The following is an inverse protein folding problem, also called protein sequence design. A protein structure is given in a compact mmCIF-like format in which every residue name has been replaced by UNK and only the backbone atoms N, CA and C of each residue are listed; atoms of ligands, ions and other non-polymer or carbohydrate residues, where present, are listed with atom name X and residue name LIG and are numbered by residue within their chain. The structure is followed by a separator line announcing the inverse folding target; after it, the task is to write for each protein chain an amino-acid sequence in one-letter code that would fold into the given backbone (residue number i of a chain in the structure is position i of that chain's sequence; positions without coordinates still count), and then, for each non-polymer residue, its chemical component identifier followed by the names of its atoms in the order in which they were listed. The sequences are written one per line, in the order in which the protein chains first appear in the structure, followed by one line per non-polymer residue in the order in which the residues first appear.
data_IF_970329615854
#
_entry.id   IF_970329615854
#
_cell.length_a   1.000
_cell.length_b   1.000
_cell.length_c   1.000
_cell.angle_alpha   90.00
_cell.angle_beta   90.00
_cell.angle_gamma   90.00
#
_symmetry.space_group_name_H-M   'P 1'
#
loop_
_entity.id
_entity.type
_entity.pdbx_description
1 polymer ?
#
# COMPACT_ATOMS: atom_id res chain seq x y z
N UNK A 1 1.67 7.26 -29.35
CA UNK A 1 1.88 7.82 -27.77
C UNK A 1 3.22 7.68 -27.01
N UNK A 2 3.64 8.90 -26.78
CA UNK A 2 4.57 9.16 -25.84
C UNK A 2 4.98 7.98 -25.30
N UNK A 3 6.34 7.44 -24.91
CA UNK A 3 6.67 6.25 -24.13
C UNK A 3 6.61 6.99 -22.20
N UNK A 4 5.31 6.66 -21.76
CA UNK A 4 5.09 7.02 -20.58
C UNK A 4 6.33 7.09 -19.79
N UNK A 5 6.68 5.31 -19.74
CA UNK A 5 8.07 4.61 -19.03
C UNK A 5 9.01 5.63 -19.03
N UNK A 6 9.59 6.27 -20.04
CA UNK A 6 10.49 6.67 -20.45
C UNK A 6 10.34 8.46 -20.01
N UNK A 7 9.37 8.84 -19.84
CA UNK A 7 9.14 10.35 -19.39
C UNK A 7 9.15 10.00 -17.82
N UNK A 8 8.71 9.13 -17.24
CA UNK A 8 8.81 8.82 -15.55
C UNK A 8 10.29 8.40 -15.48
N UNK A 9 11.09 7.39 -15.88
CA UNK A 9 12.24 7.38 -15.73
C UNK A 9 13.01 8.61 -15.96
N UNK A 10 13.14 9.41 -17.08
CA UNK A 10 13.68 10.86 -17.74
C UNK A 10 13.11 11.63 -16.35
N UNK A 11 12.67 11.49 -15.90
CA UNK A 11 11.85 12.75 -14.47
C UNK A 11 12.27 12.53 -13.24
N UNK A 12 12.48 11.26 -12.98
CA UNK A 12 13.01 10.45 -11.41
C UNK A 12 14.35 10.15 -11.68
N UNK A 13 15.05 10.05 -12.71
CA UNK A 13 16.32 9.72 -13.43
C UNK A 13 17.61 10.70 -13.60
N UNK A 14 16.53 11.99 -14.07
CA UNK A 14 18.15 12.67 -14.66
C UNK A 14 17.44 14.42 -14.23
N UNK A 15 15.51 14.51 -14.17
CA UNK A 15 15.10 15.87 -13.59
C UNK A 15 15.46 16.16 -12.06
N UNK A 16 15.16 15.42 -11.40
CA UNK A 16 14.72 15.30 -10.06
C UNK A 16 16.30 14.99 -9.13
N UNK A 17 16.71 15.70 -8.64
CA UNK A 17 17.87 15.98 -7.83
C UNK A 17 18.08 15.69 -6.20
N UNK A 18 16.99 16.61 -5.98
CA UNK A 18 16.66 16.60 -4.06
C UNK A 18 15.03 16.42 -4.06
N UNK A 19 14.55 16.18 -2.96
CA UNK A 19 13.28 16.14 -2.93
C UNK A 19 12.92 17.79 -2.62
N UNK A 20 13.48 18.64 -2.70
CA UNK A 20 12.40 20.04 -2.60
C UNK A 20 11.98 20.55 -4.03
N UNK A 21 12.73 19.47 -5.30
CA UNK A 21 12.28 20.05 -6.51
C UNK A 21 11.24 19.48 -6.97
N UNK A 22 10.21 18.68 -5.91
CA UNK A 22 9.08 18.63 -5.83
C UNK A 22 8.05 19.82 -6.19
N UNK A 23 6.97 20.00 -7.03
CA UNK A 23 6.28 21.28 -7.00
C UNK A 23 5.11 21.08 -6.42
N UNK A 24 4.98 20.04 -5.41
CA UNK A 24 3.72 19.75 -4.65
C UNK A 24 4.26 19.25 -3.79
N UNK A 25 3.33 19.04 -2.61
CA UNK A 25 3.25 18.48 -1.04
C UNK A 25 2.74 16.80 -1.51
N UNK A 26 2.05 16.51 -2.46
CA UNK A 26 2.11 15.53 -2.61
C UNK A 26 2.58 14.41 -2.40
N UNK A 27 4.22 14.73 -2.32
CA UNK A 27 4.97 13.60 -2.19
C UNK A 27 5.85 14.25 -0.55
N UNK A 28 5.22 14.56 0.63
CA UNK A 28 5.35 15.05 1.86
C UNK A 28 4.04 14.53 2.56
N UNK A 29 4.08 13.43 3.40
CA UNK A 29 3.17 13.18 4.53
C UNK A 29 3.86 14.04 5.79
N UNK A 30 2.64 14.60 6.58
CA UNK A 30 2.87 15.11 7.53
C UNK A 30 3.01 13.70 8.72
N UNK A 31 2.90 12.51 8.94
CA UNK A 31 2.50 11.83 9.61
C UNK A 31 3.83 11.46 10.32
N UNK A 32 3.67 11.48 11.65
CA UNK A 32 5.00 11.16 13.02
C UNK A 32 5.78 10.17 12.30
N UNK A 33 6.70 10.30 11.53
CA UNK A 33 8.25 9.13 11.84
C UNK A 33 7.78 8.32 13.09
N UNK A 34 7.85 7.20 12.83
CA UNK A 34 8.08 6.21 14.86
C UNK A 34 9.38 5.61 15.20
N UNK A 35 9.35 6.20 16.23
CA UNK A 35 10.79 6.45 16.55
C UNK A 35 12.04 5.52 16.38
N UNK A 36 11.36 4.22 16.25
CA UNK A 36 12.10 2.92 15.80
C UNK A 36 12.34 3.15 14.36
N UNK A 37 12.06 3.40 13.58
CA UNK A 37 12.10 4.43 12.19
C UNK A 37 13.10 5.17 12.13
N UNK A 38 12.54 6.30 12.87
CA UNK A 38 14.00 6.90 12.76
C UNK A 38 14.84 6.82 13.06
N UNK A 39 15.36 5.81 14.46
CA UNK A 39 16.85 5.31 14.66
C UNK A 39 17.22 4.70 13.55
N UNK A 40 16.38 4.00 12.57
CA UNK A 40 16.71 3.16 11.77
C UNK A 40 17.11 4.30 10.97
N UNK A 41 16.56 4.86 10.31
CA UNK A 41 17.03 5.70 9.09
C UNK A 41 18.32 6.72 9.77
N UNK A 42 19.05 6.95 10.65
CA UNK A 42 19.92 7.62 11.69
C UNK A 42 21.07 6.68 10.70
N UNK A 43 20.97 4.96 10.64
CA UNK A 43 21.97 4.80 10.06
C UNK A 43 21.74 4.26 8.66
N UNK A 44 20.89 5.16 7.70
CA UNK A 44 20.75 4.91 6.09
C UNK A 44 22.18 5.65 5.79
N UNK A 45 22.52 5.34 4.35
CA UNK A 45 23.60 6.05 4.31
C UNK A 45 23.12 7.21 3.64
N UNK A 46 23.96 8.83 3.82
CA UNK A 46 23.21 9.72 3.40
C UNK A 46 22.90 10.31 1.46
N UNK A 47 23.36 9.62 1.02
CA UNK A 47 23.55 9.61 -0.27
C UNK A 47 22.06 8.91 -0.79
N UNK A 48 21.79 7.52 0.32
CA UNK A 48 20.51 7.08 0.10
C UNK A 48 19.50 7.84 0.08
N UNK A 49 19.24 8.50 1.22
CA UNK A 49 18.24 9.51 1.98
C UNK A 49 17.96 10.54 0.52
N UNK A 50 19.29 11.49 0.46
CA UNK A 50 19.16 12.36 -0.15
C UNK A 50 18.22 12.22 -1.60
N UNK A 51 18.18 11.01 -1.96
CA UNK A 51 17.71 10.59 -3.59
C UNK A 51 16.36 9.98 -3.45
N UNK A 52 15.51 10.49 -2.25
CA UNK A 52 13.83 9.80 -1.90
C UNK A 52 13.00 10.71 -2.33
N UNK A 53 12.00 10.29 -3.08
CA UNK A 53 10.86 10.73 -3.17
C UNK A 53 9.42 10.79 -2.93
N UNK A 54 9.70 9.55 -1.61
CA UNK A 54 8.58 8.86 -1.45
C UNK A 54 7.28 9.36 -0.74
N UNK A 55 6.19 9.38 -0.89
CA UNK A 55 5.13 10.86 -0.27
C UNK A 55 4.25 9.60 1.40
N UNK A 56 4.56 8.39 1.89
CA UNK A 56 4.33 8.28 2.94
C UNK A 56 4.99 6.78 3.90
N UNK A 57 4.45 6.30 5.01
CA UNK A 57 5.48 5.21 5.68
C UNK A 57 4.48 4.02 5.30
N UNK A 58 5.05 3.15 4.34
CA UNK A 58 4.69 1.64 4.03
C UNK A 58 5.01 0.56 4.29
N UNK A 59 5.72 0.90 6.13
CA UNK A 59 6.05 -0.36 6.90
C UNK A 59 5.20 -0.71 7.27
N UNK A 60 4.77 -2.11 6.48
CA UNK A 60 3.52 -2.63 7.92
C UNK A 60 4.08 -3.70 8.59
N UNK A 61 3.02 -4.07 10.54
CA UNK A 61 3.73 -4.42 11.54
C UNK A 61 4.30 -5.69 11.17
N UNK A 62 5.25 -6.13 11.82
CA UNK A 62 5.19 -7.75 11.99
C UNK A 62 5.61 -8.03 10.76
N UNK A 63 7.19 -8.00 10.89
CA UNK A 63 7.89 -8.33 9.29
C UNK A 63 9.06 -9.09 9.79
N UNK A 64 9.69 -9.45 10.90
CA UNK A 64 10.47 -10.41 11.24
C UNK A 64 10.51 -11.72 10.04
N UNK A 65 11.70 -11.85 9.96
CA UNK A 65 11.92 -12.73 8.88
C UNK A 65 11.20 -13.07 7.57
N UNK A 66 9.90 -11.85 7.19
CA UNK A 66 9.94 -11.86 5.66
C UNK A 66 10.06 -11.76 4.43
N UNK A 67 9.73 -12.32 3.50
CA UNK A 67 10.35 -11.93 2.26
C UNK A 67 9.47 -10.80 1.90
N UNK A 68 9.99 -9.49 1.55
CA UNK A 68 9.35 -8.35 1.37
C UNK A 68 9.82 -7.75 -0.13
N UNK A 69 8.55 -7.36 -1.22
CA UNK A 69 8.96 -6.62 -2.04
C UNK A 69 8.59 -5.20 -2.26
N UNK A 70 9.51 -4.49 -2.26
CA UNK A 70 9.41 -2.94 -2.83
C UNK A 70 9.26 -2.64 -4.32
N UNK A 71 8.31 -2.10 -4.52
CA UNK A 71 7.85 -1.40 -5.82
C UNK A 71 7.97 -0.01 -6.22
N UNK A 72 9.04 0.02 -7.03
CA UNK A 72 9.47 1.33 -7.54
C UNK A 72 10.66 1.86 -6.28
N UNK A 73 11.91 1.02 -5.82
CA UNK A 73 12.30 0.91 -4.74
C UNK A 73 13.83 2.28 -4.63
N UNK A 74 13.74 2.98 -5.82
CA UNK A 74 14.55 4.00 -6.16
C UNK A 74 16.34 3.61 -5.66
N UNK A 75 16.73 4.60 -5.13
CA UNK A 75 18.05 4.51 -4.59
C UNK A 75 18.19 3.40 -3.23
N UNK A 76 16.81 2.82 -2.77
CA UNK A 76 17.10 1.88 -2.17
C UNK A 76 16.58 2.52 -0.74
N UNK A 77 16.09 3.74 0.19
CA UNK A 77 15.96 3.68 1.06
C UNK A 77 15.09 3.08 2.12
N UNK A 78 13.54 2.84 1.18
CA UNK A 78 12.65 2.09 2.16
C UNK A 78 12.95 0.48 1.81
N UNK A 79 13.75 -0.15 0.69
CA UNK A 79 14.31 -1.34 1.16
C UNK A 79 14.79 -1.30 2.13
N UNK A 80 16.50 -1.10 2.72
CA UNK A 80 17.27 -0.54 3.19
C UNK A 80 16.56 -0.57 5.22
N UNK A 81 15.38 0.30 4.93
CA UNK A 81 14.14 0.44 6.00
C UNK A 81 13.70 -0.35 6.35
N UNK A 82 13.16 -1.48 5.43
CA UNK A 82 12.73 -3.24 5.39
C UNK A 82 13.66 -4.11 5.60
N UNK A 83 15.20 -3.49 4.95
CA UNK A 83 16.02 -4.37 5.45
C UNK A 83 16.26 -4.97 7.16
N UNK A 84 16.59 -3.92 7.62
CA UNK A 84 16.23 -3.94 9.10
C UNK A 84 15.33 -4.15 10.18
N UNK A 85 13.77 -4.15 9.21
CA UNK A 85 12.92 -4.54 10.08
C UNK A 85 12.54 -5.90 10.06
N UNK A 86 12.86 -6.83 8.89
CA UNK A 86 12.80 -8.22 8.29
C UNK A 86 13.87 -8.98 9.21
N UNK A 87 14.70 -8.29 9.56
CA UNK A 87 16.36 -8.49 10.24
C UNK A 87 16.98 -9.76 9.55
N UNK A 88 18.24 -10.13 9.98
CA UNK A 88 19.11 -11.03 9.27
C UNK A 88 18.44 -12.33 8.61
N UNK A 89 17.40 -12.84 9.22
CA UNK A 89 16.67 -13.63 8.37
C UNK A 89 15.29 -13.63 7.20
N UNK A 90 15.48 -12.14 7.38
CA UNK A 90 14.43 -11.84 6.31
C UNK A 90 14.99 -11.73 4.87
N UNK A 91 14.24 -11.09 4.21
CA UNK A 91 14.75 -10.76 2.75
C UNK A 91 14.35 -9.62 1.79
N UNK A 92 14.83 -8.49 1.37
CA UNK A 92 13.77 -7.91 1.10
C UNK A 92 14.34 -7.37 -0.40
N UNK A 93 13.46 -7.63 -1.56
CA UNK A 93 13.97 -7.36 -2.84
C UNK A 93 13.03 -5.42 -3.56
N UNK A 94 14.26 -4.44 -4.05
CA UNK A 94 13.83 -3.57 -4.74
C UNK A 94 13.83 -3.91 -6.21
N UNK A 95 12.72 -3.53 -6.62
CA UNK A 95 12.72 -3.24 -8.37
C UNK A 95 12.42 -1.97 -8.62
N UNK A 96 13.39 -1.13 -9.56
CA UNK A 96 12.98 0.19 -10.12
C UNK A 96 13.65 -0.47 -11.28
N UNK A 97 12.92 0.88 -12.51
CA UNK A 97 13.05 0.81 -14.09
C UNK A 97 14.11 1.74 -14.43
N UNK A 98 15.12 2.11 -13.17
CA UNK A 98 15.75 3.44 -13.19
C UNK A 98 17.40 3.14 -12.61
N UNK A 99 17.82 2.76 -13.73
CA UNK A 99 19.43 1.58 -13.92
C UNK A 99 20.62 3.31 -12.48
N UNK A 100 20.24 4.43 -12.80
CA UNK A 100 20.97 5.22 -12.34
C UNK A 100 20.68 5.37 -10.42
N UNK A 101 19.35 5.14 -10.22
CA UNK A 101 18.81 4.83 -8.70
C UNK A 101 19.26 3.63 -8.18
N UNK A 102 19.35 2.55 -9.32
CA UNK A 102 19.53 1.30 -8.73
C UNK A 102 21.32 1.47 -8.87
N UNK A 103 22.35 1.88 -9.16
CA UNK A 103 23.47 1.86 -9.44
C UNK A 103 23.71 2.31 -7.89
N UNK A 104 22.87 3.74 -7.29
CA UNK A 104 23.25 3.86 -5.90
C UNK A 104 23.01 3.41 -4.69
N UNK A 105 21.57 2.46 -5.31
CA UNK A 105 21.45 1.35 -4.13
C UNK A 105 22.28 0.41 -3.89
N UNK A 106 22.81 -0.66 -5.06
CA UNK A 106 23.90 -1.09 -4.97
C UNK A 106 24.62 -0.94 -4.59
N UNK A 107 25.59 0.23 -4.80
CA UNK A 107 26.69 0.66 -3.75
C UNK A 107 26.69 0.68 -2.07
N UNK A 108 25.25 0.87 -1.87
CA UNK A 108 25.73 0.67 -0.53
C UNK A 108 25.15 -0.09 0.45
N UNK A 109 24.90 -1.77 -0.22
CA UNK A 109 24.77 -2.88 0.32
C UNK A 109 25.68 -3.44 1.19
N UNK A 110 26.78 -3.84 0.99
CA UNK A 110 27.96 -3.78 1.87
C UNK A 110 27.80 -2.72 3.46
N UNK A 111 27.72 -1.42 3.07
CA UNK A 111 27.35 -0.21 4.15
C UNK A 111 26.23 -0.48 5.25
N UNK A 112 25.73 -0.80 4.61
CA UNK A 112 24.07 -1.34 5.42
C UNK A 112 24.53 -2.76 6.12
N UNK A 113 24.28 -3.30 5.05
CA UNK A 113 25.06 -4.77 5.60
C UNK A 113 25.94 -4.76 7.09
N UNK A 114 26.83 -3.95 6.92
CA UNK A 114 27.60 -3.61 8.35
C UNK A 114 26.79 -2.95 9.49
N UNK A 115 25.96 -2.09 8.87
CA UNK A 115 25.61 -1.02 9.52
C UNK A 115 24.39 -1.70 10.64
N UNK A 116 23.67 -2.48 10.36
CA UNK A 116 22.94 -3.48 10.78
C UNK A 116 23.50 -4.56 11.47
N UNK A 117 24.68 -4.69 11.13
CA UNK A 117 25.28 -6.16 11.77
C UNK A 117 25.18 -7.52 11.06
N UNK A 118 24.50 -7.67 9.86
CA UNK A 118 24.45 -8.70 9.43
C UNK A 118 25.57 -9.20 8.93
N UNK A 119 25.65 -10.71 9.11
CA UNK A 119 26.81 -11.87 8.48
C UNK A 119 26.96 -11.25 7.07
N UNK A 120 25.46 -11.52 6.24
CA UNK A 120 25.75 -11.31 5.04
C UNK A 120 24.38 -10.53 4.59
N UNK A 121 24.46 -10.20 3.08
CA UNK A 121 23.54 -8.66 2.32
C UNK A 121 21.82 -9.55 2.84
N UNK A 122 20.98 -8.77 3.07
CA UNK A 122 19.49 -9.46 3.11
C UNK A 122 18.80 -8.61 2.09
N UNK A 123 19.09 -7.87 0.95
CA UNK A 123 19.22 -7.20 -0.24
C UNK A 123 19.16 -7.49 -1.36
N UNK A 124 18.19 -7.21 -2.13
CA UNK A 124 18.66 -7.37 -3.73
C UNK A 124 17.44 -6.07 -4.45
N UNK A 125 18.42 -5.59 -5.46
CA UNK A 125 18.20 -4.66 -6.12
C UNK A 125 18.07 -5.21 -7.71
N UNK A 126 16.65 -5.30 -8.47
CA UNK A 126 16.53 -5.46 -9.62
C UNK A 126 16.23 -4.54 -10.83
N UNK A 127 16.76 -4.50 -11.93
CA UNK A 127 16.00 -3.83 -12.81
C UNK A 127 15.11 -3.92 -13.34
N UNK A 128 14.03 -4.06 -13.68
CA UNK A 128 12.83 -3.66 -14.10
C UNK A 128 11.46 -2.89 -14.10
N UNK A 129 10.45 -3.21 -14.40
CA UNK A 129 9.33 -2.63 -14.57
C UNK A 129 8.29 -3.34 -13.54
N UNK A 130 7.12 -2.53 -12.99
CA UNK A 130 6.20 -3.38 -11.91
C UNK A 130 5.01 -4.02 -12.47
N UNK A 131 4.73 -3.94 -13.76
CA UNK A 131 3.91 -4.33 -14.61
C UNK A 131 4.06 -5.72 -14.84
N UNK A 132 5.89 -5.92 -15.04
CA UNK A 132 6.55 -7.33 -15.71
C UNK A 132 7.46 -7.92 -14.29
N UNK A 133 7.00 -8.15 -13.47
CA UNK A 133 7.80 -9.24 -12.13
C UNK A 133 7.50 -10.71 -12.61
N UNK A 134 6.77 -11.01 -13.34
CA UNK A 134 7.05 -12.71 -13.90
C UNK A 134 7.76 -13.16 -14.64
N UNK A 135 7.92 -12.19 -15.99
CA UNK A 135 8.07 -12.98 -17.09
C UNK A 135 9.41 -12.69 -17.65
N UNK A 136 10.20 -11.49 -17.17
CA UNK A 136 11.79 -10.97 -17.27
C UNK A 136 12.77 -10.53 -16.00
N UNK A 137 12.15 -10.92 -14.80
CA UNK A 137 12.62 -10.80 -13.72
C UNK A 137 13.63 -11.73 -13.13
N UNK A 138 13.07 -13.34 -13.52
CA UNK A 138 13.43 -14.48 -12.65
C UNK A 138 12.79 -14.61 -11.28
N UNK A 139 11.75 -13.25 -11.03
CA UNK A 139 11.31 -14.01 -9.26
C UNK A 139 9.93 -15.08 -9.54
N UNK A 140 10.41 -15.70 -8.75
CA UNK A 140 9.07 -17.16 -8.87
C UNK A 140 7.86 -16.52 -8.29
N UNK A 141 6.78 -16.91 -8.60
CA UNK A 141 5.40 -16.31 -8.20
C UNK A 141 5.12 -17.28 -6.60
N UNK A 142 4.26 -16.78 -5.45
CA UNK A 142 3.92 -16.99 -4.31
C UNK A 142 5.13 -16.75 -3.47
N UNK A 143 6.64 -16.34 -3.49
CA UNK A 143 7.29 -15.96 -2.87
C UNK A 143 7.25 -15.18 -1.60
N UNK A 144 6.53 -14.05 -1.96
CA UNK A 144 6.57 -12.80 -1.26
C UNK A 144 5.38 -12.54 0.06
N UNK A 145 6.21 -12.27 0.98
CA UNK A 145 4.88 -12.61 2.44
C UNK A 145 4.20 -10.85 2.47
N UNK A 146 5.45 -10.19 2.37
CA UNK A 146 4.51 -8.23 1.82
C UNK A 146 5.43 -8.10 0.72
N UNK A 147 4.68 -7.16 0.07
CA UNK A 147 4.55 -6.27 -1.05
C UNK A 147 4.42 -5.13 -0.83
N UNK A 148 5.15 -3.89 -1.10
CA UNK A 148 4.76 -2.79 -0.65
C UNK A 148 5.22 -1.66 -1.72
N UNK A 149 4.46 -0.51 -2.14
CA UNK A 149 4.34 0.31 -2.92
C UNK A 149 4.69 2.09 -2.40
N UNK A 150 5.10 2.77 -2.82
CA UNK A 150 5.19 3.95 -2.16
C UNK A 150 5.05 5.27 -3.39
N UNK A 151 3.63 5.18 -3.68
CA UNK A 151 3.42 6.48 -4.91
C UNK A 151 3.63 6.28 -6.29
N UNK A 152 4.28 4.72 -6.31
CA UNK A 152 5.00 4.18 -7.89
C UNK A 152 3.28 3.67 -8.80
N UNK A 153 2.59 3.64 -8.16
CA UNK A 153 0.87 2.48 -8.74
C UNK A 153 0.46 3.61 -9.80
N UNK A 154 0.32 4.61 -9.25
CA UNK A 154 -0.25 5.90 -10.40
C UNK A 154 0.47 6.24 -11.36
N UNK A 155 2.13 6.06 -11.41
CA UNK A 155 2.78 6.42 -12.38
C UNK A 155 2.79 5.36 -13.77
N UNK A 156 2.35 4.13 -13.17
CA UNK A 156 2.26 2.62 -14.07
C UNK A 156 1.25 3.24 -15.00
N UNK A 157 1.64 3.35 -16.02
CA UNK A 157 0.38 2.98 -17.28
C UNK A 157 -0.68 2.10 -17.50
N UNK A 158 -0.66 0.92 -16.63
CA UNK A 158 -1.49 -0.36 -16.45
C UNK A 158 -1.89 -1.07 -15.42
N UNK A 159 -2.17 -0.08 -14.24
CA UNK A 159 -2.29 0.01 -12.86
C UNK A 159 -3.14 -1.70 -13.02
N UNK A 160 -4.23 -1.93 -14.16
CA UNK A 160 -4.70 -3.40 -13.49
C UNK A 160 -3.15 -4.79 -13.36
N UNK A 161 -2.73 -4.42 -14.36
CA UNK A 161 -1.17 -5.67 -15.22
C UNK A 161 -0.70 -5.52 -13.51
N UNK A 162 -0.10 -4.19 -13.04
CA UNK A 162 0.65 -4.03 -11.98
C UNK A 162 0.04 -4.91 -10.75
N UNK A 163 -1.56 -4.75 -10.43
CA UNK A 163 -2.23 -5.82 -9.11
C UNK A 163 -2.49 -7.01 -9.79
N UNK A 164 -2.66 -7.53 -10.60
CA UNK A 164 -1.94 -8.57 -11.36
C UNK A 164 -0.66 -9.45 -10.72
N UNK A 165 -0.02 -9.08 -10.76
CA UNK A 165 1.66 -9.18 -10.83
C UNK A 165 1.95 -9.24 -9.65
N UNK A 166 1.88 -8.24 -8.59
CA UNK A 166 1.55 -8.61 -6.88
C UNK A 166 0.70 -8.83 -6.55
N UNK A 167 -0.50 -9.38 -7.33
CA UNK A 167 -1.36 -11.20 -6.62
C UNK A 167 -0.37 -12.18 -7.28
N UNK A 168 -0.21 -12.27 -7.92
CA UNK A 168 0.96 -13.77 -8.72
C UNK A 168 2.21 -13.77 -7.61
N UNK A 169 2.79 -12.90 -7.54
CA UNK A 169 3.66 -12.82 -6.27
C UNK A 169 3.66 -12.84 -5.01
N UNK A 170 2.70 -12.48 -4.16
CA UNK A 170 2.22 -12.76 -3.16
C UNK A 170 1.93 -14.33 -2.53
N UNK A 171 2.60 -14.57 -1.35
CA UNK A 171 1.96 -15.94 -1.21
C UNK A 171 0.50 -16.01 -0.83
N UNK A 172 -0.32 -17.06 -0.60
CA UNK A 172 -1.43 -17.35 -0.13
C UNK A 172 -1.50 -16.33 1.13
N UNK A 173 -2.65 -15.64 1.87
CA UNK A 173 -2.42 -14.81 2.87
C UNK A 173 -1.77 -13.74 3.10
N UNK A 174 -0.83 -13.47 2.07
CA UNK A 174 0.44 -12.48 1.88
C UNK A 174 -0.79 -10.71 1.92
N UNK A 175 0.42 -9.86 1.73
CA UNK A 175 -0.62 -8.45 1.73
C UNK A 175 0.34 -7.73 0.90
N UNK A 176 -0.27 -6.88 0.14
CA UNK A 176 -0.01 -5.90 -0.47
C UNK A 176 -0.04 -4.56 0.39
N UNK A 177 0.38 -3.69 1.13
CA UNK A 177 0.39 -2.62 1.62
C UNK A 177 1.23 -1.31 0.96
N UNK A 178 0.62 -0.02 0.37
CA UNK A 178 0.96 0.57 -0.14
C UNK A 178 -0.01 1.85 0.10
N UNK A 179 1.05 3.02 -0.21
CA UNK A 179 0.44 4.20 0.25
C UNK A 179 0.55 4.96 -1.86
N UNK A 180 -0.65 5.50 -1.78
CA UNK A 180 -0.77 6.37 -3.04
C UNK A 180 -1.74 7.44 -2.85
N UNK A 181 -1.69 8.56 -3.79
CA UNK A 181 -2.29 9.54 -4.14
C UNK A 181 -3.93 9.01 -5.05
N UNK A 182 -4.78 9.52 -4.10
CA UNK A 182 -6.38 9.21 -5.01
C UNK A 182 -7.07 10.30 -5.39
N UNK A 183 -8.12 10.38 -6.16
CA UNK A 183 -8.33 11.57 -6.66
C UNK A 183 -10.13 11.50 -6.13
N UNK A 184 -10.82 12.74 -5.48
CA UNK A 184 -12.44 12.29 -5.24
C UNK A 184 -12.92 12.03 -6.42
N UNK A 185 -12.50 12.28 -7.71
CA UNK A 185 -13.22 11.91 -9.07
C UNK A 185 -12.28 11.65 -10.14
N UNK A 186 -12.87 10.92 -11.33
CA UNK A 186 -12.24 10.29 -12.88
C UNK A 186 -11.65 11.74 -12.83
N UNK A 187 -9.62 11.81 -12.98
CA UNK A 187 -9.30 12.87 -13.72
C UNK A 187 -9.41 12.85 -15.02
N UNK A 188 -9.88 14.07 -15.79
CA UNK A 188 -9.86 14.58 -16.81
C UNK A 188 -8.61 13.88 -18.07
N UNK A 189 -9.21 13.36 -18.94
CA UNK A 189 -7.82 12.49 -19.88
C UNK A 189 -7.19 13.89 -20.18
N UNK A 190 -7.45 15.37 -20.70
CA UNK A 190 -6.66 16.16 -21.04
C UNK A 190 -5.54 16.34 -20.19
N UNK A 191 -5.75 15.91 -18.82
CA UNK A 191 -4.82 16.38 -17.21
C UNK A 191 -3.59 15.23 -17.45
N UNK A 192 -4.28 14.05 -18.04
CA UNK A 192 -3.99 12.89 -18.04
C UNK A 192 -2.06 12.87 -19.40
N UNK A 193 -2.32 13.61 -19.83
CA UNK A 193 -1.77 13.81 -20.81
C UNK A 193 -0.68 15.37 -21.03
N UNK A 194 -0.71 15.71 -19.50
CA UNK A 194 0.15 16.69 -18.94
C UNK A 194 1.52 15.55 -18.26
N UNK A 195 2.76 16.17 -18.35
CA UNK A 195 3.83 15.52 -18.24
C UNK A 195 3.95 15.55 -16.84
N UNK A 196 3.84 16.85 -16.41
CA UNK A 196 4.12 17.14 -15.11
C UNK A 196 3.60 16.86 -14.08
N UNK A 197 1.98 16.85 -14.35
CA UNK A 197 0.93 16.23 -13.35
C UNK A 197 1.51 15.08 -13.31
N UNK A 198 1.60 14.25 -14.28
CA UNK A 198 2.12 12.72 -14.26
C UNK A 198 3.02 12.28 -13.60
N UNK A 199 4.16 12.86 -13.48
CA UNK A 199 5.08 12.85 -12.43
C UNK A 199 5.73 13.43 -11.34
N UNK A 200 4.20 13.85 -10.90
CA UNK A 200 4.18 14.33 -9.94
C UNK A 200 3.05 13.27 -8.84
N UNK A 201 2.86 12.38 -9.59
CA UNK A 201 1.58 10.96 -9.79
C UNK A 201 0.17 11.86 -9.32
N UNK A 202 -0.15 13.09 -10.06
CA UNK A 202 -1.72 12.99 -9.92
C UNK A 202 -2.64 12.95 -11.09
N UNK A 203 -1.77 13.26 -12.13
CA UNK A 203 -3.19 13.13 -12.96
C UNK A 203 -3.03 11.65 -13.43
N UNK A 204 -2.32 10.57 -12.93
CA UNK A 204 -2.48 9.05 -13.06
C UNK A 204 -3.33 8.61 -11.77
N UNK A 205 -3.69 9.49 -10.77
CA UNK A 205 -4.66 8.91 -9.63
C UNK A 205 -5.95 8.69 -10.38
N UNK A 206 -6.09 7.40 -9.70
CA UNK A 206 -7.10 6.54 -9.53
C UNK A 206 -8.61 7.39 -8.20
N UNK A 207 -9.87 6.75 -8.31
CA UNK A 207 -10.64 7.09 -7.98
C UNK A 207 -10.42 5.87 -6.67
N UNK A 208 -11.12 5.40 -5.33
CA UNK A 208 -10.98 4.47 -4.87
C UNK A 208 -11.93 3.55 -5.42
N UNK A 209 -13.14 3.44 -5.75
CA UNK A 209 -14.11 2.78 -6.62
C UNK A 209 -13.27 1.72 -7.51
N UNK A 210 -12.02 2.55 -7.73
CA UNK A 210 -11.65 1.30 -9.23
C UNK A 210 -10.25 1.10 -8.26
N UNK A 211 -9.78 1.20 -7.19
CA UNK A 211 -9.04 0.01 -6.65
C UNK A 211 -9.71 -0.47 -5.97
N UNK A 212 -10.90 -0.74 -5.53
CA UNK A 212 -11.64 -1.74 -5.27
C UNK A 212 -12.24 -2.70 -6.10
N UNK A 213 -12.80 -2.32 -7.31
CA UNK A 213 -13.16 -2.90 -8.41
C UNK A 213 -12.02 -3.82 -9.16
N UNK A 214 -10.66 -3.13 -9.34
CA UNK A 214 -9.62 -3.47 -9.78
C UNK A 214 -9.03 -4.61 -8.92
N UNK A 215 -9.05 -4.56 -7.74
CA UNK A 215 -8.61 -5.51 -6.84
C UNK A 215 -9.43 -6.70 -6.86
N UNK A 216 -10.86 -6.71 -6.42
CA UNK A 216 -11.93 -7.32 -6.49
C UNK A 216 -11.62 -8.36 -7.70
N UNK A 217 -11.43 -7.84 -8.69
CA UNK A 217 -11.09 -8.26 -10.01
C UNK A 217 -10.08 -8.96 -10.50
N UNK A 218 -9.12 -9.10 -9.48
CA UNK A 218 -7.85 -9.64 -9.46
C UNK A 218 -7.77 -10.98 -8.93
N UNK A 219 -9.11 -10.85 -7.60
CA UNK A 219 -8.73 -11.96 -6.60
C UNK A 219 -8.13 -11.44 -5.18
N UNK A 220 -7.82 -10.31 -5.03
CA UNK A 220 -7.43 -9.59 -3.36
C UNK A 220 -8.88 -9.98 -3.04
N UNK A 221 -8.49 -9.55 -1.24
CA UNK A 221 -9.76 -8.98 -0.67
C UNK A 221 -10.21 -7.99 -0.52
N UNK A 222 -11.57 -7.17 -0.31
CA UNK A 222 -11.38 -5.82 -0.25
C UNK A 222 -10.43 -5.42 0.29
N UNK A 223 -9.89 -4.06 -0.28
CA UNK A 223 -8.81 -2.91 0.05
C UNK A 223 -8.89 -2.83 1.45
N UNK A 224 -8.70 -2.58 2.80
CA UNK A 224 -8.56 -1.83 3.64
C UNK A 224 -8.20 -0.40 3.74
N UNK A 225 -8.48 0.44 4.00
CA UNK A 225 -7.96 1.84 4.17
C UNK A 225 -7.18 1.77 5.68
N UNK A 226 -6.33 2.29 5.40
CA UNK A 226 -5.48 2.19 6.72
C UNK A 226 -5.00 3.52 7.54
N UNK A 227 -4.89 4.31 6.75
CA UNK A 227 -4.32 6.14 6.93
C UNK A 227 -4.42 6.61 5.95
N UNK A 228 -5.08 7.97 5.83
CA UNK A 228 -5.43 9.35 4.73
C UNK A 228 -4.89 10.53 5.66
N UNK A 229 -4.17 11.01 4.46
CA UNK A 229 -3.27 12.47 4.69
C UNK A 229 -3.61 13.04 3.66
N UNK A 230 -4.43 14.69 3.59
CA UNK A 230 -4.62 15.41 2.86
C UNK A 230 -3.55 15.81 1.92
N UNK A 231 -3.57 15.88 0.92
CA UNK A 231 -2.48 16.72 -0.12
C UNK A 231 -2.90 17.87 -0.41
N UNK A 232 -2.25 19.19 -0.54
CA UNK A 232 -1.75 20.43 -0.91
C UNK A 232 -1.08 20.45 -2.01
N UNK A 233 -1.88 21.14 -3.14
CA UNK A 233 -1.40 21.50 -4.07
C UNK A 233 -0.68 22.88 -3.86
N UNK A 234 0.78 23.63 -3.56
CA UNK A 234 0.76 24.92 -3.62
C UNK A 234 1.24 25.65 -4.78
N UNK A 235 1.53 24.86 -5.88
CA UNK A 235 1.63 26.03 -7.08
C UNK A 235 0.25 25.81 -7.79
N UNK A 236 0.13 27.44 -7.84
CA UNK A 236 -1.32 28.31 -8.25
C UNK A 236 -1.46 27.80 -9.77
N UNK A 237 -0.08 27.91 -10.56
CA UNK A 237 -0.34 27.54 -12.05
C UNK A 237 -0.95 26.03 -12.05
N UNK A 238 -0.46 24.81 -11.29
CA UNK A 238 -1.38 23.97 -11.29
C UNK A 238 -2.56 23.36 -10.40
N UNK A 239 -2.87 24.43 -9.26
CA UNK A 239 -4.04 24.64 -9.05
C UNK A 239 -5.03 25.02 -10.12
N UNK A 240 -4.71 26.14 -10.68
CA UNK A 240 -5.72 26.38 -11.80
C UNK A 240 -6.39 25.26 -12.85
N UNK A 241 -5.22 24.40 -13.12
CA UNK A 241 -5.30 23.59 -13.86
C UNK A 241 -6.14 22.02 -13.80
N UNK A 242 -5.86 21.91 -12.08
CA UNK A 242 -6.61 20.88 -11.53
C UNK A 242 -8.15 21.05 -11.04
N UNK A 243 -8.03 22.57 -11.42
CA UNK A 243 -9.89 22.86 -10.92
C UNK A 243 -10.11 22.33 -9.20
N UNK A 244 -11.57 21.88 -9.25
CA UNK A 244 -11.64 21.36 -7.90
C UNK A 244 -11.61 19.94 -7.37
N UNK A 245 -10.56 19.40 -8.19
CA UNK A 245 -10.40 18.04 -7.76
C UNK A 245 -9.42 18.19 -7.07
N UNK A 246 -10.04 17.13 -5.68
CA UNK A 246 -8.95 17.08 -4.59
C UNK A 246 -8.49 16.08 -4.40
N UNK A 247 -7.67 16.01 -3.98
CA UNK A 247 -6.42 14.92 -3.92
C UNK A 247 -6.03 14.30 -2.32
N UNK A 248 -5.90 13.02 -2.18
CA UNK A 248 -5.92 12.12 -0.49
C UNK A 248 -4.55 11.42 -0.87
N UNK A 249 -3.52 11.40 0.07
CA UNK A 249 -2.73 10.53 0.20
C UNK A 249 -3.50 9.47 0.72
N UNK A 250 -3.71 8.05 0.55
CA UNK A 250 -4.10 6.64 1.31
C UNK A 250 -3.49 5.69 1.66
N UNK A 251 -2.81 5.32 1.90
CA UNK A 251 -2.64 3.43 2.80
C UNK A 251 -3.59 3.17 3.06
N UNK A 252 -3.36 1.91 2.05
CA UNK A 252 -4.46 0.78 1.78
C UNK A 252 -3.90 -0.76 2.13
N UNK A 253 -4.21 -1.90 2.90
CA UNK A 253 -3.93 -3.18 2.70
C UNK A 253 -4.84 -3.83 2.00
N UNK A 254 -4.28 -4.90 1.31
CA UNK A 254 -4.96 -5.55 0.67
C UNK A 254 -4.34 -7.24 0.61
N UNK A 255 -5.34 -8.28 1.16
CA UNK A 255 -4.44 -9.25 0.83
C UNK A 255 -4.63 -10.36 0.10
N UNK A 256 -3.95 -11.09 -0.33
CA UNK A 256 -4.09 -12.38 -1.18
C UNK A 256 -4.82 -13.24 -0.42
N UNK A 257 -6.19 -13.41 -1.21
CA UNK A 257 -7.34 -14.09 -0.96
C UNK A 257 -6.19 -15.79 -0.83
N UNK A 258 -6.64 -16.80 -0.11
CA UNK A 258 -6.36 -18.16 -0.76
C UNK A 258 -7.15 -18.48 -1.65
N UNK A 259 -7.01 -19.03 -2.66
CA UNK A 259 -7.51 -19.90 -3.31
C UNK A 259 -9.25 -20.01 -2.87
N UNK A 260 -10.53 -20.19 -3.34
CA UNK A 260 -11.27 -20.01 -2.33
C UNK A 260 -11.70 -21.39 -2.05
N UNK A 261 -11.51 -22.02 -0.62
CA UNK A 261 -11.81 -23.44 -0.12
C UNK A 261 -13.16 -22.84 0.03
N UNK A 262 -14.23 -23.28 -0.93
CA UNK A 262 -15.43 -23.43 -0.52
C UNK A 262 -15.81 -24.07 0.73
N UNK A 263 -15.00 -24.38 1.82
CA UNK A 263 -15.02 -24.73 2.74
C UNK A 263 -14.92 -23.15 3.45
N UNK A 264 -14.85 -21.88 3.42
CA UNK A 264 -14.92 -21.26 4.62
C UNK A 264 -15.07 -22.98 6.07
N UNK A 265 -14.51 -22.37 6.82
CA UNK A 265 -14.90 -23.05 8.55
C UNK A 265 -15.98 -22.43 8.75
N UNK A 266 -17.32 -23.42 8.69
CA UNK A 266 -18.64 -22.75 9.11
C UNK A 266 -18.75 -21.75 10.04
N UNK A 267 -17.99 -21.26 10.99
CA UNK A 267 -18.22 -21.25 12.21
C UNK A 267 -17.81 -19.44 12.23
N UNK A 268 -17.27 -19.44 11.27
CA UNK A 268 -17.09 -17.55 11.21
C UNK A 268 -18.34 -16.38 10.10
N UNK A 269 -19.17 -16.97 9.83
CA UNK A 269 -20.26 -16.58 8.91
C UNK A 269 -20.86 -15.50 10.11
N UNK A 270 -20.75 -15.35 11.08
CA UNK A 270 -21.41 -14.48 11.62
C UNK A 270 -20.36 -13.13 12.19
N UNK A 271 -18.81 -13.67 11.67
CA UNK A 271 -17.67 -12.64 12.36
C UNK A 271 -17.47 -13.60 13.64
N UNK A 272 -16.42 -12.97 14.54
CA UNK A 272 -16.06 -13.28 15.57
C UNK A 272 -15.71 -12.21 16.22
N UNK A 273 -15.60 -12.55 17.98
CA UNK A 273 -15.10 -11.28 18.95
C UNK A 273 -13.40 -11.96 18.69
N UNK A 274 -12.76 -10.65 18.70
CA UNK A 274 -10.93 -10.91 18.30
C UNK A 274 -10.40 -10.02 19.70
N UNK A 275 -9.38 -10.59 20.03
CA UNK A 275 -8.52 -10.16 20.77
C UNK A 275 -7.06 -9.96 20.73
N UNK A 276 -6.18 -9.15 20.82
CA UNK A 276 -4.94 -9.54 20.73
C UNK A 276 -4.30 -9.53 22.03
N UNK A 277 -3.43 -11.05 21.60
CA UNK A 277 -3.47 -11.39 22.50
C UNK A 277 -1.58 -11.40 22.66
N UNK A 278 -0.91 -11.57 21.81
CA UNK A 278 0.49 -11.36 21.62
C UNK A 278 0.80 -10.31 20.82
N UNK A 279 1.72 -9.62 21.45
CA UNK A 279 2.61 -8.65 21.01
C UNK A 279 3.00 -8.47 19.75
N UNK A 280 3.42 -7.69 18.82
CA UNK A 280 4.09 -7.35 17.63
C UNK A 280 4.82 -6.73 18.11
N UNK A 281 6.25 -6.64 17.56
CA UNK A 281 7.58 -6.06 18.05
C UNK A 281 7.06 -4.55 17.78
N UNK A 282 7.35 -3.77 18.40
CA UNK A 282 7.14 -2.19 18.58
C UNK A 282 5.96 -1.76 18.28
N UNK A 283 5.03 -3.07 18.48
CA UNK A 283 3.74 -2.54 18.58
C UNK A 283 2.88 -3.16 19.89
N UNK A 284 3.77 -2.90 21.10
CA UNK A 284 3.33 -4.02 22.23
C UNK A 284 2.13 -3.92 23.13
N UNK A 285 1.87 -2.20 22.70
CA UNK A 285 0.86 -1.58 23.66
C UNK A 285 -0.93 -2.06 22.70
N UNK A 286 -0.66 -1.36 21.57
CA UNK A 286 -2.05 -1.57 20.84
C UNK A 286 -1.15 -1.89 19.34
N UNK A 287 -2.47 -2.06 18.51
CA UNK A 287 -1.78 -2.41 17.04
C UNK A 287 -3.07 -2.00 16.05
N UNK A 288 -3.09 -1.19 15.28
CA UNK A 288 -3.82 -0.31 14.52
C UNK A 288 -4.13 -0.93 13.51
N UNK A 289 -5.37 -1.79 12.96
CA UNK A 289 -5.48 -2.36 12.19
C UNK A 289 -5.83 -2.01 10.59
N UNK A 290 -6.53 -1.07 11.13
CA UNK A 290 -6.96 0.14 10.13
C UNK A 290 -7.64 1.51 10.90
N UNK A 291 -8.31 2.54 10.32
CA UNK A 291 -8.40 3.71 10.64
C UNK A 291 -9.38 3.89 11.80
N UNK A 292 -10.16 3.08 11.82
CA UNK A 292 -11.20 2.51 12.56
C UNK A 292 -10.76 1.90 13.76
N UNK A 293 -10.30 0.62 13.85
CA UNK A 293 -10.27 -0.43 14.49
C UNK A 293 -8.38 -0.41 14.79
N UNK A 294 -8.60 -0.55 16.04
CA UNK A 294 -6.78 -0.86 16.74
C UNK A 294 -7.76 -1.54 18.32
N UNK A 295 -6.62 -2.17 18.42
CA UNK A 295 -7.09 -3.59 19.14
C UNK A 295 -5.62 -3.42 20.53
N UNK A 296 -5.93 -3.01 21.78
CA UNK A 296 -4.84 -2.53 22.73
C UNK A 296 -4.73 -4.47 22.86
N UNK A 297 -3.34 -4.98 23.64
CA UNK A 297 -2.56 -6.13 23.79
C UNK A 297 -3.49 -6.39 25.29
N UNK A 298 -4.19 -7.62 25.14
CA UNK A 298 -5.15 -8.29 26.26
C UNK A 298 -6.40 -7.20 26.70
N UNK A 299 -7.03 -6.45 25.43
CA UNK A 299 -8.10 -5.30 25.80
C UNK A 299 -9.24 -6.31 25.28
N UNK A 300 -10.43 -5.65 25.83
CA UNK A 300 -11.71 -6.38 25.32
C UNK A 300 -12.03 -6.95 24.14
N UNK A 301 -12.31 -7.75 24.03
CA UNK A 301 -12.49 -8.73 22.88
C UNK A 301 -13.72 -7.27 21.72
N UNK A 302 -12.62 -7.49 20.83
CA UNK A 302 -13.60 -6.14 19.84
C UNK A 302 -14.63 -7.64 18.88
N UNK A 303 -15.90 -7.07 18.35
CA UNK A 303 -16.24 -7.82 17.23
C UNK A 303 -15.90 -7.50 15.80
N UNK A 304 -15.69 -8.37 15.14
CA UNK A 304 -15.33 -8.34 13.76
C UNK A 304 -16.06 -9.21 12.61
N UNK A 305 -16.80 -8.68 11.53
CA UNK A 305 -17.55 -9.42 10.71
C UNK A 305 -16.34 -10.47 10.02
N UNK A 306 -17.28 -11.65 9.23
CA UNK A 306 -16.86 -12.47 8.88
C UNK A 306 -15.58 -11.81 7.77
N UNK A 307 -15.39 -11.04 7.24
CA UNK A 307 -14.70 -10.77 5.92
C UNK A 307 -13.74 -10.12 6.51
N UNK A 308 -13.56 -9.16 7.55
CA UNK A 308 -12.25 -8.82 8.95
C UNK A 308 -11.65 -10.02 9.18
N UNK A 309 -12.41 -10.74 9.95
CA UNK A 309 -12.10 -12.28 10.75
C UNK A 309 -11.12 -13.12 9.86
N UNK A 310 -11.97 -12.95 8.20
CA UNK A 310 -11.11 -13.67 7.43
C UNK A 310 -9.88 -13.87 6.91
N UNK A 311 -9.59 -12.18 6.78
CA UNK A 311 -8.21 -11.73 6.46
C UNK A 311 -7.31 -12.01 7.66
N UNK A 312 -7.55 -11.62 8.79
CA UNK A 312 -6.75 -11.71 9.62
C UNK A 312 -6.30 -12.78 10.34
N UNK A 313 -7.52 -13.98 10.45
CA UNK A 313 -7.11 -15.19 10.35
C UNK A 313 -5.55 -15.69 8.99
N UNK A 314 -6.30 -15.19 7.94
CA UNK A 314 -5.62 -15.92 6.62
C UNK A 314 -4.21 -15.37 6.75
N UNK A 315 -3.71 -14.15 7.17
CA UNK A 315 -2.81 -13.11 7.17
C UNK A 315 -1.54 -13.44 8.45
N UNK A 316 -0.36 -12.49 8.26
CA UNK A 316 0.64 -13.19 9.16
C UNK A 316 0.27 -12.31 10.25
N UNK A 317 -0.78 -11.81 11.16
CA UNK A 317 -1.51 -11.57 12.00
C UNK A 317 -1.66 -12.43 12.67
N UNK A 318 -2.24 -13.52 12.67
CA UNK A 318 -3.27 -14.72 13.08
C UNK A 318 -2.57 -14.98 14.71
N UNK A 319 -1.84 -15.38 14.49
CA UNK A 319 -1.01 -15.99 15.84
C UNK A 319 -1.17 -15.33 16.62
N UNK A 320 -1.44 -13.66 16.50
CA UNK A 320 -1.47 -12.61 17.94
C UNK A 320 -2.66 -12.32 18.28
N UNK A 321 -3.85 -13.70 17.53
CA UNK A 321 -5.11 -12.84 17.79
C UNK A 321 -5.80 -14.22 18.60
N UNK A 322 -6.30 -13.77 19.65
CA UNK A 322 -7.43 -15.13 19.84
C UNK A 322 -9.00 -14.75 18.73
N UNK A 323 -9.88 -15.67 18.26
CA UNK A 323 -10.93 -15.78 17.57
C UNK A 323 -11.91 -16.31 18.42
N UNK A 324 -13.09 -15.80 18.73
CA UNK A 324 -14.10 -16.62 19.35
C UNK A 324 -15.77 -16.27 18.45
N UNK A 325 -15.75 -17.23 17.79
CA UNK A 325 -16.57 -17.46 16.61
C UNK A 325 -18.21 -17.00 17.40
N UNK A 326 -19.02 -15.79 16.64
CA UNK A 326 -20.20 -15.50 17.03
C UNK A 326 -20.90 -16.70 16.41
N UNK A 327 -22.24 -17.37 17.38
CA UNK A 327 -22.95 -18.39 17.16
C UNK A 327 -24.19 -18.26 16.65
N UNK A 328 -24.55 -16.74 17.36
CA UNK A 328 -25.76 -16.44 17.49
C UNK A 328 -26.45 -15.03 16.89
N UNK A 329 -26.98 -14.48 15.91
CA UNK A 329 -26.98 -13.08 15.36
C UNK A 329 -27.48 -11.89 16.54
N UNK A 330 -28.45 -12.96 17.70
CA UNK A 330 -28.60 -11.86 19.12
C UNK A 330 -26.91 -11.32 19.77
N UNK A 331 -25.91 -12.27 19.20
CA UNK A 331 -24.49 -11.57 19.92
C UNK A 331 -23.57 -10.75 19.60
N UNK A 332 -24.32 -10.20 18.40
CA UNK A 332 -23.82 -9.13 17.35
C UNK A 332 -23.74 -7.73 17.68
N UNK A 333 -22.91 -7.10 18.60
CA UNK A 333 -23.32 -6.14 19.14
C UNK A 333 -24.13 -4.82 18.05
N UNK A 334 -24.88 -4.33 18.87
CA UNK A 334 -25.46 -3.28 18.21
C UNK A 334 -25.03 -1.68 18.08
N UNK A 335 -23.76 -1.91 17.50
CA UNK A 335 -23.20 -0.75 17.43
C UNK A 335 -23.16 -0.44 15.44
N UNK A 336 -24.04 0.19 15.60
CA UNK A 336 -24.04 0.94 13.96
C UNK A 336 -22.73 1.71 13.39
N UNK A 337 -22.10 1.89 13.71
CA UNK A 337 -20.53 2.05 13.63
C UNK A 337 -19.44 1.38 13.20
N UNK A 338 -19.23 0.04 12.96
CA UNK A 338 -18.58 -0.93 12.34
C UNK A 338 -18.19 -0.94 10.85
N UNK A 339 -18.85 -0.64 10.66
CA UNK A 339 -19.41 -0.58 8.82
C UNK A 339 -19.83 0.42 8.14
N UNK A 340 -20.66 1.14 8.80
CA UNK A 340 -21.81 2.13 7.92
C UNK A 340 -21.49 3.13 7.61
N UNK A 341 -19.83 3.58 7.01
CA UNK A 341 -18.96 4.21 6.47
C UNK A 341 -19.18 4.13 5.13
N UNK A 342 -18.91 2.18 4.20
CA UNK A 342 -18.97 1.30 3.40
C UNK A 342 -20.07 0.95 2.81
N UNK A 343 -21.15 1.00 3.29
CA UNK A 343 -22.74 0.88 2.68
C UNK A 343 -23.44 2.04 2.40
N UNK A 344 -23.51 3.01 3.03
CA UNK A 344 -23.59 4.63 2.46
C UNK A 344 -23.75 4.94 1.03
N UNK A 345 -22.74 4.73 0.38
CA UNK A 345 -22.55 5.06 -0.93
C UNK A 345 -23.35 4.16 -2.19
N UNK A 346 -23.94 3.42 -1.93
CA UNK A 346 -25.06 1.62 -2.70
C UNK A 346 -25.92 2.46 -2.79
N UNK A 347 -26.65 3.25 -2.02
CA UNK A 347 -27.78 3.23 -1.68
C UNK A 347 -29.04 4.73 -2.90
N UNK A 348 -28.09 5.63 -2.94
CA UNK A 348 -28.35 6.39 -3.22
C UNK A 348 -28.41 6.96 -4.81
N UNK A 349 -27.94 5.92 -5.75
CA UNK A 349 -27.38 6.39 -7.23
C UNK A 349 -28.96 5.39 -8.11
N UNK A 350 -29.65 4.53 -7.38
CA UNK A 350 -31.27 3.87 -7.62
C UNK A 350 -32.32 3.92 -7.34
N UNK A 351 -32.40 5.24 -7.68
CA UNK A 351 -34.13 5.86 -7.85
C UNK A 351 -34.28 6.92 -7.96
N UNK A 352 -34.03 7.61 -9.07
CA UNK A 352 -34.75 8.01 -9.92
C UNK A 352 -34.99 8.78 -11.07
N UNK A 353 -34.98 8.01 -12.21
CA UNK A 353 -35.71 8.10 -12.99
C UNK A 353 -36.57 7.52 -13.82
N UNK A 354 -38.05 8.32 -13.10
CA UNK A 354 -39.33 8.34 -13.35
C UNK A 354 -39.35 8.78 -14.61
N UNK A 355 -39.05 8.73 -16.27
CA UNK A 355 -39.82 8.85 -17.15
C UNK A 355 -41.21 9.30 -17.02
N UNK A 356 -41.65 10.44 -17.00
CA UNK A 356 -43.43 10.56 -17.60
C UNK A 356 -43.29 10.79 -19.23
N UNK A 357 -44.20 10.38 -19.76
CA UNK A 357 -44.81 10.85 -21.68
C UNK A 357 -45.58 11.97 -21.76
N UNK A 358 -45.00 12.79 -22.71
CA UNK A 358 -45.48 13.51 -23.18
C UNK A 358 -47.02 14.41 -22.92
N UNK A 359 -47.17 15.80 -23.11
CA UNK A 359 -48.50 16.23 -24.42
C UNK A 359 -48.13 17.65 -24.40
N UNK A 360 -47.91 18.17 -25.59
CA UNK A 360 -48.19 19.90 -26.03
C UNK A 360 -47.16 21.01 -25.94
#
# INVERSE_FOLDING_TARGET
MTNVHEDVQNYYGQQLQQTTDLKTDACCSKADVPSFIKDILKKIHPEVVAKYYGCGLVFPPKLEGCRVLDLGSGAGRDVYILSSLVGAQGYVVGVDMTKEQLDVANRFIDYHTKAFGFEKANVEFRLGKIEQLTDDSGMKTNSFDVIVSNCVVNLSPDKKKVLQQVYEMLKPGGEFYFSDVYADRPVPEDLRQNKILWGECLSGAICESDLISGALAVGFTRPILVATDPIGINNVELQKLLGDIKFTSCTYRLFKSKSIDKSTNSDDKLGALVTYQTSIVHYENEFQFNESITFKLHGEPQYLNAELVKMLRMSRYSDNFKFEPITDEKQIPNTTNQVSNQQKSNDQSSSSCCCRPGTC
#
